data_IF_214976055251
#
_entry.id   IF_214976055251
#
_cell.length_a   1.000
_cell.length_b   1.000
_cell.length_c   1.000
_cell.angle_alpha   90.00
_cell.angle_beta   90.00
_cell.angle_gamma   90.00
#
_symmetry.space_group_name_H-M   'P 1'
#
loop_
_entity.id
_entity.type
_entity.pdbx_description
1 polymer ?
#
# COMPACT_ATOMS: atom_id res chain seq x y z
N UNK A 1 0.89 19.02 16.64
CA UNK A 1 1.17 17.63 17.40
C UNK A 1 1.78 16.75 15.82
N UNK A 2 3.47 16.99 16.54
CA UNK A 2 4.07 16.45 15.07
C UNK A 2 4.44 15.16 14.78
N UNK A 3 3.92 13.75 14.58
CA UNK A 3 4.06 12.72 14.52
C UNK A 3 4.39 12.65 12.86
N UNK A 4 5.34 12.64 12.33
CA UNK A 4 5.58 11.92 11.19
C UNK A 4 5.81 10.86 10.75
N UNK A 5 4.22 10.03 9.63
CA UNK A 5 4.33 9.02 8.99
C UNK A 5 5.34 7.95 8.90
N UNK A 6 6.77 8.62 8.88
CA UNK A 6 7.68 7.68 9.33
C UNK A 6 8.19 6.79 10.64
N UNK A 7 7.79 7.71 11.65
CA UNK A 7 7.93 6.95 12.49
C UNK A 7 6.89 5.99 12.70
N UNK A 8 6.01 5.69 12.33
CA UNK A 8 4.81 4.73 12.30
C UNK A 8 5.27 3.69 12.05
N UNK A 9 6.07 3.69 10.65
CA UNK A 9 6.51 2.82 9.84
C UNK A 9 7.74 1.68 10.57
N UNK A 10 8.59 2.92 11.38
CA UNK A 10 9.28 1.99 12.08
C UNK A 10 9.42 0.98 13.51
N UNK A 11 7.39 0.78 13.89
CA UNK A 11 7.65 0.36 15.20
C UNK A 11 6.68 -0.77 14.65
N UNK A 12 6.87 -1.15 13.35
CA UNK A 12 5.71 -2.69 13.34
C UNK A 12 7.32 -3.64 12.73
N UNK A 13 8.16 -3.39 12.66
CA UNK A 13 9.54 -4.29 12.59
C UNK A 13 9.89 -5.04 13.88
N UNK A 14 9.54 -5.04 14.75
CA UNK A 14 9.78 -6.26 15.56
C UNK A 14 9.00 -6.86 16.87
N UNK A 15 8.26 -7.70 15.81
CA UNK A 15 7.52 -9.23 17.03
C UNK A 15 7.85 -10.45 16.34
N UNK A 16 8.68 -10.87 16.24
CA UNK A 16 8.35 -11.98 15.81
C UNK A 16 8.18 -13.14 17.03
N UNK A 17 6.76 -13.80 17.26
CA UNK A 17 5.95 -14.03 18.71
C UNK A 17 4.46 -13.78 18.86
N UNK A 18 3.26 -15.26 18.46
CA UNK A 18 2.33 -15.23 19.11
C UNK A 18 1.69 -14.39 19.12
N UNK A 19 0.44 -13.52 18.78
CA UNK A 19 -0.88 -12.79 18.41
C UNK A 19 -2.11 -13.72 20.02
N UNK A 20 -2.02 -12.67 21.22
CA UNK A 20 -2.99 -13.49 22.13
C UNK A 20 -4.05 -13.16 21.38
N UNK A 21 -5.28 -14.32 21.53
CA UNK A 21 -6.14 -14.44 20.70
C UNK A 21 -7.21 -13.75 21.63
N UNK A 22 -7.15 -12.84 22.50
CA UNK A 22 -8.12 -12.69 23.42
C UNK A 22 -9.29 -11.39 23.42
N UNK A 23 -8.55 -10.66 22.04
CA UNK A 23 -9.53 -9.23 21.94
C UNK A 23 -9.25 -9.21 20.17
N UNK A 24 -10.82 -9.70 19.20
CA UNK A 24 -10.72 -9.14 17.92
C UNK A 24 -12.34 -8.89 18.47
N UNK A 25 -12.67 -8.55 18.30
CA UNK A 25 -14.77 -8.42 17.55
C UNK A 25 -14.73 -8.72 16.41
N UNK A 26 -15.75 -9.83 16.37
CA UNK A 26 -16.18 -10.40 15.14
C UNK A 26 -16.66 -9.61 13.92
N UNK A 27 -15.45 -9.69 13.23
CA UNK A 27 -15.22 -9.31 11.94
C UNK A 27 -14.37 -10.95 11.37
N UNK A 28 -15.37 -11.65 10.55
CA UNK A 28 -14.52 -12.64 10.25
C UNK A 28 -14.22 -12.57 9.02
N UNK A 29 -12.69 -12.32 9.32
CA UNK A 29 -11.49 -12.21 8.22
C UNK A 29 -11.21 -13.46 7.38
N UNK A 30 -12.23 -13.51 6.58
CA UNK A 30 -12.11 -14.91 5.54
C UNK A 30 -10.48 -14.83 5.72
N UNK A 31 -9.77 -16.20 5.60
CA UNK A 31 -8.65 -16.31 5.01
C UNK A 31 -7.97 -15.90 3.29
N UNK A 32 -7.70 -15.06 3.66
CA UNK A 32 -7.18 -14.68 2.71
C UNK A 32 -6.33 -15.70 1.65
N UNK A 33 -7.25 -16.11 0.46
CA UNK A 33 -6.57 -17.30 -0.32
C UNK A 33 -5.07 -16.86 -0.41
N UNK A 34 -4.20 -17.90 -0.59
CA UNK A 34 -2.24 -17.53 -0.55
C UNK A 34 -2.25 -17.57 -1.92
N UNK A 35 -2.39 -16.33 -2.73
CA UNK A 35 -2.05 -17.07 -3.86
C UNK A 35 -0.13 -16.98 -4.04
N UNK A 36 0.77 -18.10 -4.79
CA UNK A 36 2.15 -17.73 -4.69
C UNK A 36 2.15 -18.31 -6.46
N UNK A 37 3.29 -17.16 -6.93
CA UNK A 37 3.57 -16.99 -8.22
C UNK A 37 5.56 -16.94 -8.34
N UNK A 38 6.04 -17.74 -9.25
CA UNK A 38 7.51 -17.41 -9.77
C UNK A 38 7.89 -15.97 -10.37
N UNK A 39 8.93 -15.62 -10.04
CA UNK A 39 8.93 -14.55 -10.22
C UNK A 39 10.77 -14.26 -9.99
N UNK A 40 11.02 -13.18 -11.81
CA UNK A 40 12.97 -13.19 -11.79
C UNK A 40 12.99 -12.03 -11.09
N UNK A 41 14.10 -12.11 -10.39
CA UNK A 41 15.26 -11.33 -9.71
C UNK A 41 14.43 -9.76 -10.24
N UNK A 42 14.80 -9.37 -11.27
CA UNK A 42 14.77 -8.20 -12.23
C UNK A 42 13.24 -7.71 -11.45
N UNK A 43 12.16 -9.03 -12.07
CA UNK A 43 10.87 -8.33 -11.47
C UNK A 43 10.39 -8.09 -9.77
N UNK A 44 11.22 -8.92 -9.52
CA UNK A 44 11.35 -8.87 -7.82
C UNK A 44 11.40 -6.86 -7.12
N UNK A 45 12.67 -6.51 -8.56
CA UNK A 45 12.85 -5.51 -7.96
C UNK A 45 12.06 -4.32 -8.10
N UNK A 46 11.03 -4.84 -9.58
CA UNK A 46 10.01 -3.81 -10.33
C UNK A 46 8.89 -3.91 -9.03
N UNK A 47 8.36 -5.28 -8.12
CA UNK A 47 7.43 -5.11 -7.80
C UNK A 47 7.58 -4.39 -6.18
N UNK A 48 9.10 -4.32 -5.76
CA UNK A 48 9.24 -4.05 -5.08
C UNK A 48 9.13 -1.87 -4.31
N UNK A 49 8.89 -1.53 -5.82
CA UNK A 49 8.94 -0.15 -6.49
C UNK A 49 7.25 -0.03 -6.85
N UNK A 50 6.05 -0.62 -6.33
CA UNK A 50 4.47 -0.70 -6.84
C UNK A 50 4.39 -0.55 -5.18
N UNK A 51 3.36 -0.16 -5.28
CA UNK A 51 2.36 0.35 -3.87
C UNK A 51 0.78 0.52 -4.31
N UNK A 52 0.20 -0.19 -3.70
CA UNK A 52 -1.24 -0.33 -4.36
C UNK A 52 -2.04 0.26 -2.84
N UNK A 53 -2.55 1.48 -2.83
CA UNK A 53 -3.68 2.62 -2.22
C UNK A 53 -4.87 2.25 -2.52
N UNK A 54 -5.65 2.80 -1.36
CA UNK A 54 -6.71 3.00 -1.25
C UNK A 54 -7.51 4.28 -1.02
N UNK A 55 -8.58 5.31 -2.02
CA UNK A 55 -8.66 6.74 -1.81
C UNK A 55 -10.03 6.60 -0.92
N UNK A 56 -10.38 7.60 0.14
CA UNK A 56 -11.69 7.57 1.04
C UNK A 56 -13.19 7.63 0.17
N UNK A 57 -12.54 8.11 -1.21
CA UNK A 57 -13.64 8.70 -2.12
C UNK A 57 -13.97 8.35 -3.26
N UNK A 58 -14.86 7.48 -3.50
CA UNK A 58 -15.07 6.57 -5.03
C UNK A 58 -14.75 7.19 -6.10
N UNK A 59 -13.73 7.13 -6.60
CA UNK A 59 -13.75 8.06 -8.33
C UNK A 59 -12.68 9.21 -7.81
N UNK A 60 -12.04 9.15 -6.83
CA UNK A 60 -11.43 10.13 -6.63
C UNK A 60 -9.87 10.00 -7.13
N UNK A 61 -9.25 8.55 -7.41
CA UNK A 61 -8.25 8.33 -7.94
C UNK A 61 -7.71 9.01 -9.14
N UNK A 62 -8.64 9.01 -10.34
CA UNK A 62 -8.52 9.82 -11.04
C UNK A 62 -7.60 11.11 -10.91
N UNK A 63 -8.11 11.61 -9.46
CA UNK A 63 -7.10 13.05 -9.15
C UNK A 63 -6.21 12.83 -8.52
N UNK A 64 -5.87 11.50 -7.84
CA UNK A 64 -4.59 11.88 -7.32
C UNK A 64 -2.91 11.94 -7.90
N UNK A 65 -2.84 11.31 -9.42
CA UNK A 65 -1.27 12.26 -10.20
C UNK A 65 -1.45 13.59 -9.87
N UNK A 66 -2.32 14.54 -10.16
CA UNK A 66 -2.73 16.22 -10.30
C UNK A 66 -2.16 16.74 -9.10
N UNK A 67 -2.36 15.69 -7.50
CA UNK A 67 -2.46 16.17 -6.42
C UNK A 67 -0.78 15.68 -5.95
N UNK A 68 -0.77 14.39 -6.42
CA UNK A 68 0.75 14.42 -6.37
C UNK A 68 2.60 15.00 -7.00
N UNK A 69 1.53 15.64 -8.55
CA UNK A 69 2.34 16.30 -9.08
C UNK A 69 2.19 17.93 -8.33
N UNK A 70 0.95 18.23 -7.65
CA UNK A 70 1.69 19.88 -7.41
C UNK A 70 2.12 19.57 -5.82
N UNK A 71 2.48 18.42 -5.58
CA UNK A 71 3.08 18.16 -4.07
C UNK A 71 4.42 18.19 -4.44
N UNK A 72 4.69 18.04 -5.85
CA UNK A 72 6.26 17.92 -6.18
C UNK A 72 6.71 16.47 -6.75
N UNK A 73 5.53 15.26 -6.54
CA UNK A 73 5.89 13.74 -7.03
C UNK A 73 6.36 13.36 -8.33
N UNK A 74 6.66 13.99 -9.05
CA UNK A 74 6.88 13.95 -10.22
C UNK A 74 7.48 12.35 -10.53
N UNK A 75 8.08 11.78 -9.67
CA UNK A 75 8.56 10.64 -9.72
C UNK A 75 7.96 9.43 -9.86
N UNK A 76 6.47 9.73 -9.52
CA UNK A 76 5.38 8.67 -9.15
C UNK A 76 4.23 8.31 -10.65
N UNK A 77 4.08 7.50 -10.93
CA UNK A 77 2.85 7.35 -12.04
C UNK A 77 2.08 6.66 -11.24
N UNK A 78 0.37 7.33 -11.60
CA UNK A 78 -0.51 6.66 -10.94
C UNK A 78 -1.33 5.84 -11.72
N UNK A 79 -1.79 4.53 -11.80
CA UNK A 79 -2.62 3.66 -12.17
C UNK A 79 -3.76 3.53 -11.90
N UNK A 80 -5.39 4.13 -12.01
CA UNK A 80 -6.44 3.70 -11.45
C UNK A 80 -6.76 2.44 -11.48
N UNK A 81 -7.47 1.23 -10.60
CA UNK A 81 -7.72 0.15 -10.65
C UNK A 81 -8.79 -0.50 -10.96
N UNK A 82 -9.55 1.17 -10.92
CA UNK A 82 -11.16 1.11 -10.61
C UNK A 82 -11.25 0.72 -9.24
N UNK A 83 -12.75 0.97 -8.71
CA UNK A 83 -13.22 1.81 -7.73
C UNK A 83 -12.22 2.29 -7.04
N UNK A 84 -11.74 2.47 -5.41
CA UNK A 84 -11.32 3.22 -4.83
C UNK A 84 -9.51 2.78 -4.48
N UNK A 85 -9.28 2.44 -5.93
CA UNK A 85 -7.71 1.74 -5.43
C UNK A 85 -7.05 1.66 -6.71
N UNK A 86 -5.53 2.69 -6.25
CA UNK A 86 -4.50 3.44 -7.26
C UNK A 86 -3.45 2.38 -7.12
N UNK A 87 -2.56 1.96 -8.22
CA UNK A 87 -1.28 1.73 -8.30
C UNK A 87 -0.31 2.92 -8.53
N UNK A 88 0.48 2.82 -7.40
CA UNK A 88 1.44 3.93 -7.41
C UNK A 88 2.93 2.98 -7.86
N UNK A 89 3.69 3.93 -9.19
CA UNK A 89 4.91 3.24 -9.75
C UNK A 89 5.37 4.40 -9.41
N UNK A 90 7.20 4.01 -8.75
CA UNK A 90 7.87 4.93 -9.20
C UNK A 90 8.71 4.49 -10.31
N UNK A 91 8.82 5.71 -10.87
CA UNK A 91 9.64 5.85 -12.21
C UNK A 91 10.87 6.18 -11.96
N UNK A 92 11.63 5.08 -12.33
CA UNK A 92 13.43 5.22 -11.97
C UNK A 92 14.08 4.35 -13.14
#
# INVERSE_FOLDING_TARGET
>A
NNRSFAEVVQKDNIVQGKADPRRRDNHSVKETDLIRFNVEQEELIKLSKLYVGEVEHPGSTYNVQDALHAEGYFGIKVTPLGANLALLEEQS
#
